data_IF_135958203972
#
_entry.id   IF_135958203972
#
_cell.length_a   1.000
_cell.length_b   1.000
_cell.length_c   1.000
_cell.angle_alpha   90.00
_cell.angle_beta   90.00
_cell.angle_gamma   90.00
#
_symmetry.space_group_name_H-M   'P 1'
#
loop_
_entity.id
_entity.type
_entity.pdbx_description
1 polymer ?
#
# COMPACT_ATOMS: atom_id res chain seq x y z
N UNK A 1 20.99 22.99 16.14
CA UNK A 1 20.76 23.09 17.76
C UNK A 1 19.46 21.67 17.69
N UNK A 2 20.09 20.59 18.32
CA UNK A 2 19.68 19.37 17.87
C UNK A 2 18.88 18.71 19.09
N UNK A 3 17.64 18.55 18.73
CA UNK A 3 16.97 17.57 20.10
C UNK A 3 17.24 16.22 19.79
N UNK A 4 18.43 15.21 20.76
CA UNK A 4 18.91 14.29 20.63
C UNK A 4 17.84 13.29 19.89
N UNK A 5 18.38 12.05 19.07
CA UNK A 5 17.25 11.23 18.71
C UNK A 5 17.35 10.58 20.11
N UNK A 6 15.59 10.01 20.96
CA UNK A 6 15.75 9.48 21.53
C UNK A 6 15.66 7.71 21.27
N UNK A 7 16.92 7.06 20.93
CA UNK A 7 16.66 5.23 20.88
C UNK A 7 15.11 4.98 21.29
N UNK A 8 14.55 4.32 20.50
CA UNK A 8 13.38 3.71 20.97
C UNK A 8 13.82 2.80 21.39
N UNK A 9 13.63 2.33 23.12
CA UNK A 9 13.76 1.47 23.74
C UNK A 9 13.55 -0.03 23.51
N UNK A 10 14.86 -0.64 23.04
CA UNK A 10 14.57 -2.04 22.69
C UNK A 10 14.14 -3.23 22.83
N UNK A 11 12.45 -3.08 23.54
CA UNK A 11 11.40 -3.78 24.36
C UNK A 11 11.60 -5.43 24.17
N UNK A 12 12.30 -6.15 25.13
CA UNK A 12 11.85 -7.75 24.61
C UNK A 12 10.88 -8.29 24.16
N UNK A 13 10.66 -8.78 23.19
CA UNK A 13 9.74 -9.15 22.38
C UNK A 13 8.59 -10.16 23.12
N UNK A 14 7.40 -9.78 23.98
CA UNK A 14 7.41 -11.19 24.46
C UNK A 14 6.80 -12.21 23.59
N UNK A 15 7.21 -13.45 23.79
CA UNK A 15 6.74 -14.92 23.57
C UNK A 15 5.59 -14.99 23.23
N UNK A 16 4.75 -14.97 22.44
CA UNK A 16 3.42 -15.42 21.63
C UNK A 16 3.02 -16.64 22.65
N UNK A 17 2.22 -16.27 23.41
CA UNK A 17 2.06 -17.31 23.95
C UNK A 17 0.41 -18.19 23.35
N UNK A 18 0.91 -19.50 22.72
CA UNK A 18 0.32 -19.63 22.07
C UNK A 18 -0.97 -20.61 22.76
N UNK A 19 -2.44 -20.69 22.52
CA UNK A 19 -3.28 -20.72 23.41
C UNK A 19 -3.82 -22.61 23.31
N UNK A 20 -2.92 -23.16 24.44
CA UNK A 20 -2.58 -24.86 23.88
C UNK A 20 -4.32 -25.29 24.80
N UNK A 21 -4.81 -25.18 23.56
CA UNK A 21 -6.52 -25.63 23.85
C UNK A 21 -6.50 -26.10 22.26
N UNK A 22 -6.54 -27.05 21.30
CA UNK A 22 -6.75 -28.09 20.17
C UNK A 22 -6.85 -29.11 20.63
N UNK A 23 -8.03 -29.78 21.08
CA UNK A 23 -7.46 -31.67 21.50
C UNK A 23 -7.31 -32.21 20.09
N UNK A 24 -6.86 -32.95 19.85
CA UNK A 24 -6.28 -33.81 18.38
C UNK A 24 -8.04 -34.24 18.47
N UNK A 25 -8.24 -34.29 16.39
CA UNK A 25 -9.40 -34.79 16.32
C UNK A 25 -8.64 -36.53 16.64
N UNK A 26 -9.77 -37.23 17.06
CA UNK A 26 -9.89 -38.80 17.41
C UNK A 26 -9.49 -39.39 16.09
N UNK A 27 -8.18 -40.45 16.23
CA UNK A 27 -7.88 -41.48 15.71
C UNK A 27 -9.18 -42.68 15.53
N UNK A 28 -10.00 -42.73 14.53
CA UNK A 28 -10.14 -43.68 14.31
C UNK A 28 -9.62 -45.08 13.61
N UNK A 29 -9.05 -45.39 14.45
CA UNK A 29 -8.17 -46.69 14.13
C UNK A 29 -8.43 -48.01 15.33
N UNK A 30 -8.15 -48.80 14.72
CA UNK A 30 -8.61 -49.97 15.76
C UNK A 30 -7.68 -50.60 16.44
N UNK A 31 -7.33 -51.21 17.75
CA UNK A 31 -7.07 -52.32 18.35
C UNK A 31 -5.70 -52.65 18.13
N UNK A 32 -4.62 -52.36 19.23
CA UNK A 32 -3.51 -53.05 18.90
C UNK A 32 -2.44 -52.94 19.80
N UNK A 33 -3.05 -53.73 21.10
CA UNK A 33 -1.85 -54.11 22.49
C UNK A 33 -0.99 -53.17 23.00
N UNK A 34 -1.03 -53.49 24.47
CA UNK A 34 -0.25 -52.58 25.12
C UNK A 34 1.44 -53.15 25.63
N UNK A 35 2.33 -52.30 25.74
CA UNK A 35 3.41 -52.33 26.61
C UNK A 35 3.55 -50.90 27.43
N UNK A 36 4.13 -51.45 28.89
CA UNK A 36 4.54 -50.63 29.96
C UNK A 36 5.60 -49.48 29.80
N UNK A 37 5.71 -48.34 30.79
CA UNK A 37 6.02 -47.74 31.34
C UNK A 37 7.72 -47.14 31.40
N UNK A 38 8.67 -46.25 31.74
CA UNK A 38 8.55 -45.55 32.71
C UNK A 38 8.68 -44.55 32.78
N UNK A 39 8.35 -43.67 34.12
CA UNK A 39 8.78 -42.13 34.29
C UNK A 39 9.61 -41.71 35.08
N UNK A 40 10.85 -40.41 34.34
CA UNK A 40 11.34 -39.66 34.76
C UNK A 40 11.74 -38.44 33.99
N UNK A 41 11.67 -36.91 34.75
CA UNK A 41 11.82 -36.59 36.03
C UNK A 41 12.16 -35.14 36.27
N UNK A 42 11.73 -34.45 37.73
CA UNK A 42 11.85 -33.63 37.66
C UNK A 42 12.89 -32.60 37.66
N UNK A 43 13.05 -31.12 37.21
CA UNK A 43 14.21 -30.09 36.98
C UNK A 43 13.50 -28.86 37.32
N UNK A 44 15.01 -27.98 37.94
CA UNK A 44 14.14 -27.09 38.68
C UNK A 44 14.42 -25.17 38.09
N UNK A 45 13.45 -24.22 38.47
CA UNK A 45 13.94 -22.83 38.27
C UNK A 45 14.89 -22.94 38.93
N UNK A 46 15.77 -21.51 38.32
CA UNK A 46 16.20 -20.35 39.37
C UNK A 46 16.23 -19.00 38.20
N UNK A 47 16.36 -17.92 38.70
CA UNK A 47 16.27 -17.08 39.88
C UNK A 47 16.21 -15.41 39.26
N UNK A 48 15.54 -14.23 40.32
CA UNK A 48 15.24 -13.11 39.92
C UNK A 48 16.33 -12.53 40.75
N UNK A 49 16.37 -11.34 39.42
CA UNK A 49 17.25 -10.00 39.62
C UNK A 49 16.99 -9.11 39.55
N UNK A 50 17.41 -8.32 41.08
CA UNK A 50 16.90 -6.97 41.36
C UNK A 50 18.07 -5.98 40.79
N UNK A 51 17.94 -4.83 40.03
CA UNK A 51 18.86 -3.69 40.17
C UNK A 51 18.62 -2.47 40.68
N UNK A 52 19.48 -1.55 41.53
CA UNK A 52 18.60 -0.46 42.03
C UNK A 52 18.30 0.87 41.16
N UNK A 53 17.88 1.78 41.36
CA UNK A 53 17.52 3.02 40.69
C UNK A 53 18.94 3.93 40.82
N UNK A 54 18.63 4.12 39.45
CA UNK A 54 19.78 5.80 39.28
C UNK A 54 19.67 6.90 39.05
N UNK A 55 20.46 7.66 40.38
CA UNK A 55 19.49 9.00 40.64
C UNK A 55 20.08 10.00 39.02
N UNK A 56 18.80 10.88 39.14
CA UNK A 56 19.26 11.57 37.87
C UNK A 56 19.80 13.08 38.26
N UNK A 57 20.77 13.79 38.17
CA UNK A 57 21.34 14.91 38.57
C UNK A 57 20.78 16.06 37.50
N UNK A 58 19.64 16.71 37.55
CA UNK A 58 19.19 17.78 36.40
C UNK A 58 20.20 19.42 36.48
N UNK A 59 19.55 20.05 35.34
CA UNK A 59 19.27 21.30 35.44
C UNK A 59 20.21 22.33 34.73
N UNK A 60 20.43 22.12 33.18
CA UNK A 60 20.73 23.35 32.76
C UNK A 60 20.40 23.67 30.90
N UNK A 61 20.27 21.44 30.36
CA UNK A 61 19.92 22.25 29.01
C UNK A 61 18.56 22.97 29.05
N UNK A 62 17.84 23.47 29.69
CA UNK A 62 16.20 23.74 28.92
C UNK A 62 16.01 24.96 28.23
N UNK A 63 16.98 25.73 28.34
CA UNK A 63 16.93 27.41 27.51
C UNK A 63 17.07 27.23 26.19
N UNK A 64 18.25 26.03 26.14
CA UNK A 64 18.97 25.55 24.60
C UNK A 64 17.34 25.04 23.76
N UNK A 65 16.83 24.44 24.03
CA UNK A 65 15.34 23.72 23.66
C UNK A 65 14.26 24.78 23.38
N UNK A 66 14.14 25.69 24.19
CA UNK A 66 13.20 26.57 23.90
C UNK A 66 13.44 27.95 22.40
N UNK A 67 15.15 28.09 22.79
CA UNK A 67 15.75 28.76 21.36
C UNK A 67 15.14 27.81 19.66
N UNK A 68 15.65 26.52 19.68
CA UNK A 68 15.74 25.66 18.92
C UNK A 68 13.73 26.01 18.54
N UNK A 69 13.14 25.83 19.04
CA UNK A 69 11.59 25.30 18.68
C UNK A 69 10.84 26.72 18.49
N UNK A 70 11.41 28.08 18.84
CA UNK A 70 11.30 29.62 18.58
C UNK A 70 12.03 29.57 16.77
N UNK A 71 13.34 29.10 16.76
CA UNK A 71 13.65 29.27 15.27
C UNK A 71 12.77 28.12 14.08
N UNK A 72 12.22 26.81 14.56
CA UNK A 72 11.43 26.20 13.90
C UNK A 72 10.02 26.81 13.19
N UNK A 73 9.82 27.26 14.61
CA UNK A 73 8.30 27.97 14.34
C UNK A 73 8.25 28.86 13.05
N UNK A 74 9.28 29.87 13.02
CA UNK A 74 9.88 31.03 12.03
C UNK A 74 9.48 30.12 11.17
N UNK A 75 10.80 29.43 10.64
CA UNK A 75 10.91 28.75 9.39
C UNK A 75 9.78 27.71 8.83
N UNK A 76 8.89 27.11 10.05
CA UNK A 76 8.01 27.11 9.21
C UNK A 76 6.85 27.94 8.73
N UNK A 77 6.58 29.04 9.41
CA UNK A 77 5.71 30.22 9.28
C UNK A 77 6.32 30.53 7.87
N UNK A 78 7.58 30.66 7.35
CA UNK A 78 8.04 31.05 5.96
C UNK A 78 7.88 30.35 4.73
N UNK A 79 8.73 28.88 5.44
CA UNK A 79 8.18 28.06 3.70
C UNK A 79 6.36 27.94 3.61
N UNK A 80 5.29 28.15 4.90
CA UNK A 80 3.81 27.58 4.63
C UNK A 80 3.36 28.88 3.84
N UNK A 81 3.92 30.18 4.03
CA UNK A 81 3.24 31.35 3.10
C UNK A 81 4.29 31.53 1.95
N UNK A 82 5.14 30.82 1.42
CA UNK A 82 5.60 30.90 0.32
C UNK A 82 4.86 29.55 -0.74
N UNK A 83 4.08 28.74 0.15
CA UNK A 83 3.22 27.77 -0.63
C UNK A 83 1.31 27.68 -1.02
N UNK A 84 1.54 29.18 -0.88
CA UNK A 84 -0.09 29.47 -0.83
C UNK A 84 -0.43 29.80 -2.15
N UNK A 85 0.27 30.12 -2.93
CA UNK A 85 0.37 30.91 -4.14
C UNK A 85 0.15 29.86 -5.26
N UNK A 86 0.72 28.43 -5.10
CA UNK A 86 0.38 27.25 -5.93
C UNK A 86 -0.98 26.56 -5.79
N UNK A 87 -1.52 26.53 -4.68
CA UNK A 87 -3.01 25.84 -4.34
C UNK A 87 -3.81 26.84 -5.59
N UNK A 88 -3.70 27.30 -6.09
CA UNK A 88 -4.49 28.20 -7.44
C UNK A 88 -4.81 27.41 -8.27
N UNK A 89 -4.91 26.02 -8.34
CA UNK A 89 -4.79 25.10 -9.69
C UNK A 89 -6.11 24.69 -10.03
N UNK A 90 -7.01 25.17 -10.43
CA UNK A 90 -7.77 25.74 -11.04
C UNK A 90 -8.31 23.98 -12.07
N UNK A 91 -9.30 23.14 -11.02
CA UNK A 91 -9.92 22.23 -12.03
C UNK A 91 -10.86 21.02 -11.42
N UNK A 92 -10.90 20.85 -10.03
CA UNK A 92 -11.27 20.05 -9.37
C UNK A 92 -13.15 20.22 -9.05
N UNK A 93 -13.68 21.28 -9.14
CA UNK A 93 -15.35 21.23 -9.37
C UNK A 93 -16.21 20.74 -9.87
N UNK A 94 -15.35 20.22 -11.06
CA UNK A 94 -16.48 19.46 -12.05
C UNK A 94 -16.26 18.11 -11.92
N UNK A 95 -15.60 17.47 -10.49
CA UNK A 95 -15.93 15.63 -10.96
C UNK A 95 -16.95 15.48 -10.05
N UNK A 96 -17.28 16.19 -8.69
CA UNK A 96 -17.97 15.28 -7.74
C UNK A 96 -19.54 17.05 -7.60
N UNK A 97 -20.00 17.69 -8.43
CA UNK A 97 -21.14 18.14 -8.11
C UNK A 97 -22.01 17.06 -8.37
N UNK A 98 -22.79 16.99 -8.01
CA UNK A 98 -23.99 15.95 -7.97
C UNK A 98 -25.38 16.56 -9.23
N UNK A 99 -24.68 16.99 -10.52
CA UNK A 99 -25.65 17.52 -11.54
C UNK A 99 -27.36 16.34 -11.45
N UNK A 100 -28.09 16.76 -11.52
CA UNK A 100 -29.59 16.40 -11.70
C UNK A 100 -29.65 15.65 -13.50
N UNK A 101 -29.36 14.42 -13.39
CA UNK A 101 -29.42 13.74 -14.94
C UNK A 101 -30.03 14.24 -15.52
N UNK A 102 -29.93 15.29 -16.32
CA UNK A 102 -30.70 15.75 -17.92
C UNK A 102 -30.56 14.88 -18.66
N UNK A 103 -31.51 14.26 -19.26
CA UNK A 103 -31.40 13.34 -20.28
C UNK A 103 -30.35 13.81 -21.35
N UNK A 104 -29.42 13.38 -21.97
CA UNK A 104 -28.35 14.26 -22.66
C UNK A 104 -29.34 13.54 -24.24
N UNK A 105 -29.79 14.91 -25.14
CA UNK A 105 -30.51 14.96 -26.42
C UNK A 105 -29.22 14.03 -27.38
N UNK A 106 -29.39 12.79 -27.51
CA UNK A 106 -29.18 12.09 -28.89
C UNK A 106 -27.84 13.19 -29.72
N UNK A 107 -26.89 13.09 -29.84
CA UNK A 107 -26.10 13.92 -31.11
C UNK A 107 -26.77 13.09 -32.07
N UNK A 108 -27.47 14.11 -33.17
CA UNK A 108 -27.64 13.73 -34.19
C UNK A 108 -26.04 14.02 -34.99
N UNK A 109 -25.85 12.86 -35.46
CA UNK A 109 -24.41 12.73 -36.64
C UNK A 109 -24.58 13.87 -37.72
N UNK A 110 -24.37 14.67 -37.58
CA UNK A 110 -24.25 15.50 -39.20
C UNK A 110 -22.93 15.43 -39.39
N UNK A 111 -22.34 14.75 -40.58
CA UNK A 111 -21.34 14.05 -41.14
C UNK A 111 -21.06 15.65 -41.72
N UNK A 112 -20.70 16.70 -41.27
CA UNK A 112 -20.05 17.97 -42.40
C UNK A 112 -18.40 17.61 -42.76
N UNK A 113 -18.51 17.35 -44.09
CA UNK A 113 -16.95 16.80 -44.68
C UNK A 113 -16.33 18.29 -45.02
N UNK A 114 -15.95 18.80 -44.61
CA UNK A 114 -14.90 20.05 -44.78
C UNK A 114 -13.46 19.50 -45.21
N UNK A 115 -13.35 19.97 -46.61
CA UNK A 115 -11.81 19.28 -46.69
C UNK A 115 -10.79 20.34 -47.01
N UNK A 116 -10.45 20.63 -46.01
CA UNK A 116 -8.63 21.57 -45.77
C UNK A 116 -7.85 20.66 -46.33
N UNK A 117 -6.50 20.77 -47.52
CA UNK A 117 -5.63 20.54 -47.66
C UNK A 117 -4.64 20.92 -46.55
N UNK A 118 -4.31 19.90 -45.72
CA UNK A 118 -2.84 20.17 -44.82
C UNK A 118 -1.97 19.52 -45.80
N UNK A 119 -0.29 19.93 -45.77
CA UNK A 119 0.46 19.69 -46.14
C UNK A 119 1.37 18.17 -45.63
N UNK A 120 1.70 17.36 -46.30
CA UNK A 120 2.36 16.07 -45.77
C UNK A 120 3.49 15.74 -44.90
N UNK A 121 3.63 16.83 -43.97
CA UNK A 121 4.82 16.61 -43.04
C UNK A 121 4.86 15.14 -42.43
N UNK A 122 5.48 14.39 -42.53
CA UNK A 122 5.78 12.81 -42.45
C UNK A 122 6.30 12.73 -40.81
N UNK A 123 5.44 12.96 -40.34
CA UNK A 123 5.75 12.71 -38.45
C UNK A 123 5.52 11.13 -38.11
N UNK A 124 6.53 10.39 -38.12
CA UNK A 124 6.59 9.36 -38.19
C UNK A 124 6.86 9.00 -36.45
N UNK A 125 5.15 9.76 -35.91
CA UNK A 125 4.94 9.05 -34.55
C UNK A 125 5.16 7.46 -34.64
N UNK A 126 5.89 7.14 -33.28
CA UNK A 126 6.38 5.90 -33.29
C UNK A 126 5.03 4.87 -32.78
N UNK A 127 4.94 4.11 -33.82
CA UNK A 127 3.43 3.12 -33.94
C UNK A 127 3.17 2.76 -32.50
N UNK A 128 2.86 3.13 -31.81
CA UNK A 128 2.39 2.44 -30.18
C UNK A 128 1.45 1.54 -30.08
N UNK A 129 1.84 0.30 -30.86
CA UNK A 129 0.81 -0.70 -30.88
C UNK A 129 0.55 -1.64 -29.35
N UNK A 130 -0.65 -0.46 -28.90
CA UNK A 130 -1.33 -0.83 -27.64
C UNK A 130 -1.45 -2.13 -27.14
N UNK A 131 -0.90 -2.80 -26.36
CA UNK A 131 -1.32 -4.21 -26.41
C UNK A 131 -2.93 -4.20 -25.29
N UNK A 132 -3.43 -5.04 -26.21
CA UNK A 132 -5.09 -5.11 -25.15
C UNK A 132 -4.78 -5.48 -23.41
N UNK A 133 -4.15 -6.20 -23.29
CA UNK A 133 -3.37 -6.49 -21.85
C UNK A 133 -2.94 -5.61 -21.21
N UNK A 134 -2.08 -4.97 -21.74
CA UNK A 134 -0.94 -3.94 -20.37
C UNK A 134 -2.32 -3.16 -20.54
N UNK A 135 -3.28 -2.62 -21.39
CA UNK A 135 -4.22 -1.82 -20.96
C UNK A 135 -5.20 -2.06 -20.32
N UNK A 136 -5.50 -3.52 -19.78
CA UNK A 136 -6.32 -4.30 -19.26
C UNK A 136 -5.74 -4.22 -17.51
N UNK A 137 -4.25 -4.35 -17.55
CA UNK A 137 -3.41 -4.00 -16.48
C UNK A 137 -3.68 -3.06 -16.00
N UNK A 138 -3.45 -2.01 -16.75
CA UNK A 138 -3.84 -0.29 -16.15
C UNK A 138 -4.62 -0.57 -15.50
N UNK A 139 -5.93 -0.60 -16.03
CA UNK A 139 -7.17 -0.26 -15.29
C UNK A 139 -7.58 -1.15 -14.46
N UNK A 140 -7.17 -2.31 -14.16
CA UNK A 140 -7.21 -3.20 -12.92
C UNK A 140 -6.41 -2.76 -11.84
N UNK A 141 -5.28 -2.28 -11.98
CA UNK A 141 -4.05 -1.31 -11.06
C UNK A 141 -5.23 -0.55 -10.78
N UNK A 142 -6.00 0.34 -11.64
CA UNK A 142 -6.54 1.69 -10.80
C UNK A 142 -7.64 1.22 -10.54
N UNK A 143 -8.35 0.27 -10.70
CA UNK A 143 -9.19 -0.13 -10.07
C UNK A 143 -9.25 -0.48 -8.50
N UNK A 144 -8.17 -1.15 -8.29
CA UNK A 144 -7.86 -1.86 -7.03
C UNK A 144 -7.59 -0.90 -6.17
N UNK A 145 -6.42 0.56 -7.10
CA UNK A 145 -5.85 1.70 -6.22
C UNK A 145 -7.28 2.32 -5.74
N UNK A 146 -8.70 2.60 -6.54
CA UNK A 146 -9.59 3.27 -6.12
C UNK A 146 -10.40 2.44 -4.74
N UNK A 147 -10.05 1.59 -4.74
CA UNK A 147 -10.51 0.08 -3.56
C UNK A 147 -9.87 0.59 -2.18
N UNK A 148 -8.23 0.23 -2.48
CA UNK A 148 -7.34 1.13 -1.15
C UNK A 148 -7.46 2.53 -0.76
N UNK A 149 -8.19 3.26 -1.85
CA UNK A 149 -8.42 4.77 -1.62
C UNK A 149 -9.88 4.32 -0.32
N UNK A 150 -11.04 3.54 -0.71
CA UNK A 150 -11.99 3.99 0.64
C UNK A 150 -11.63 2.72 1.52
N UNK A 151 -11.08 2.12 1.55
CA UNK A 151 -10.81 1.29 2.59
C UNK A 151 -9.41 1.76 3.88
N UNK A 152 -8.91 3.11 3.01
CA UNK A 152 -8.60 3.84 3.81
C UNK A 152 -9.05 5.06 4.67
N UNK A 153 -10.14 5.77 3.50
CA UNK A 153 -11.47 6.33 3.67
C UNK A 153 -12.49 6.12 4.94
N UNK A 154 -12.57 4.91 5.38
CA UNK A 154 -12.88 3.99 6.77
C UNK A 154 -12.07 3.42 7.53
N UNK A 155 -10.52 3.05 7.71
CA UNK A 155 -9.95 2.10 8.22
C UNK A 155 -8.30 3.48 8.67
N UNK A 156 -8.12 4.72 8.13
CA UNK A 156 -7.26 5.59 8.08
C UNK A 156 -6.08 4.74 8.27
N UNK A 157 -5.62 3.66 7.22
CA UNK A 157 -4.40 2.98 6.87
C UNK A 157 -4.80 2.19 6.26
N UNK A 158 -3.65 1.60 4.96
CA UNK A 158 -3.61 0.38 4.04
C UNK A 158 -3.32 -0.82 4.67
N UNK A 159 -3.59 -1.72 4.06
CA UNK A 159 -3.46 -2.99 4.57
C UNK A 159 -2.01 -3.49 4.63
N UNK A 160 -1.40 -4.00 5.61
CA UNK A 160 -0.41 -3.91 5.88
C UNK A 160 0.28 -4.99 4.94
N UNK A 161 1.52 -5.07 4.32
CA UNK A 161 2.19 -6.08 3.85
C UNK A 161 3.59 -5.89 3.56
N UNK A 162 4.73 -6.20 4.00
CA UNK A 162 6.26 -5.84 4.41
C UNK A 162 6.91 -6.87 3.38
N UNK A 163 6.28 -7.55 2.74
CA UNK A 163 6.94 -8.33 1.35
C UNK A 163 5.65 -7.90 0.32
N UNK A 164 6.09 -8.01 -1.17
CA UNK A 164 5.25 -8.26 -2.71
C UNK A 164 4.39 -9.54 -2.04
N UNK A 165 3.04 -9.39 -2.14
CA UNK A 165 2.06 -10.84 -2.22
C UNK A 165 1.17 -10.33 -3.37
N UNK A 166 1.09 -11.84 -4.45
CA UNK A 166 0.29 -11.74 -5.05
C UNK A 166 -1.63 -11.17 -4.57
N UNK A 167 -2.10 -10.81 -5.68
CA UNK A 167 -3.55 -9.86 -5.07
C UNK A 167 -4.27 -10.78 -5.39
N UNK A 168 -4.08 -11.97 -6.66
CA UNK A 168 -5.15 -12.91 -6.98
C UNK A 168 -5.47 -13.89 -5.79
N UNK A 169 -4.56 -14.24 -4.48
CA UNK A 169 -4.32 -14.71 -3.31
C UNK A 169 -5.19 -14.72 -2.84
N UNK A 170 -6.83 -15.67 -2.83
CA UNK A 170 -7.73 -15.30 -1.68
C UNK A 170 -6.73 -15.32 0.07
N UNK A 171 -6.26 -15.90 0.37
CA UNK A 171 -5.96 -15.68 1.85
C UNK A 171 -4.47 -14.26 1.81
N UNK A 172 -4.55 -13.25 0.40
CA UNK A 172 -3.78 -12.31 1.41
C UNK A 172 -4.29 -11.15 1.92
N UNK A 173 -3.74 -10.76 2.55
CA UNK A 173 -3.98 -9.37 3.42
C UNK A 173 -5.09 -8.09 2.39
N UNK A 174 -4.43 -8.25 1.51
CA UNK A 174 -5.19 -7.55 0.45
C UNK A 174 -6.53 -7.77 -0.28
N UNK A 175 -6.88 -8.80 -0.81
CA UNK A 175 -8.00 -9.37 -0.81
C UNK A 175 -8.96 -9.75 0.36
N UNK A 176 -8.51 -10.11 1.82
CA UNK A 176 -9.36 -9.89 2.80
C UNK A 176 -9.61 -8.69 3.18
N UNK A 177 -8.92 -7.61 2.79
CA UNK A 177 -9.78 -6.31 2.96
C UNK A 177 -9.99 -5.46 2.47
N UNK A 178 -10.14 -6.15 1.23
CA UNK A 178 -10.80 -4.87 -0.40
C UNK A 178 -12.36 -5.97 -0.41
N UNK A 179 -12.38 -7.32 -0.31
CA UNK A 179 -13.45 -7.81 -0.62
C UNK A 179 -14.06 -8.57 0.88
N UNK A 180 -15.50 -8.56 0.41
CA UNK A 180 -16.36 -8.22 -0.97
C UNK A 180 -16.48 -6.61 -0.37
N UNK A 181 -16.36 -6.06 0.12
CA UNK A 181 -16.75 -4.53 0.71
C UNK A 181 -16.16 -3.19 -0.29
N UNK A 182 -15.01 -3.58 -0.56
CA UNK A 182 -14.93 -2.13 -1.38
C UNK A 182 -14.56 -2.86 -3.47
N UNK A 183 -14.21 -4.41 -3.32
CA UNK A 183 -14.25 -5.21 -4.74
C UNK A 183 -14.94 -5.83 -4.50
N UNK A 184 -16.11 -6.26 -5.35
CA UNK A 184 -16.64 -7.68 -5.44
C UNK A 184 -15.95 -9.05 -6.00
N UNK A 185 -14.67 -8.59 -6.80
CA UNK A 185 -13.61 -9.63 -6.90
C UNK A 185 -12.70 -9.11 -7.54
N UNK A 186 -11.37 -9.79 -6.76
CA UNK A 186 -10.16 -9.32 -7.15
C UNK A 186 -9.77 -9.66 -8.92
N UNK A 187 -8.91 -8.46 -9.31
CA UNK A 187 -9.15 -8.93 -10.66
C UNK A 187 -7.86 -9.32 -10.77
N UNK A 188 -7.72 -10.30 -12.14
CA UNK A 188 -6.49 -10.93 -12.14
C UNK A 188 -5.55 -10.90 -13.74
N UNK A 189 -4.11 -11.09 -13.58
CA UNK A 189 -3.58 -10.80 -15.18
C UNK A 189 -4.07 -11.58 -15.89
N UNK A 190 -4.41 -10.83 -17.31
CA UNK A 190 -4.81 -11.49 -18.01
C UNK A 190 -3.92 -12.93 -18.75
N UNK A 191 -2.92 -13.12 -18.05
CA UNK A 191 -1.92 -14.23 -18.44
C UNK A 191 -1.17 -14.84 -17.35
N UNK A 192 -2.73 -14.65 -16.49
CA UNK A 192 -2.56 -16.09 -15.03
C UNK A 192 -2.21 -17.53 -15.46
N UNK A 193 -1.41 -18.11 -15.02
CA UNK A 193 -0.95 -18.20 -13.46
C UNK A 193 0.44 -17.63 -14.00
N UNK A 194 1.30 -16.73 -15.46
CA UNK A 194 2.46 -16.74 -15.32
C UNK A 194 3.13 -15.38 -15.06
N UNK A 195 1.55 -14.65 -15.19
CA UNK A 195 2.03 -13.09 -14.12
C UNK A 195 0.79 -12.90 -13.45
N UNK A 196 1.17 -12.26 -12.10
CA UNK A 196 0.66 -11.41 -11.52
C UNK A 196 0.76 -10.31 -10.73
N UNK A 197 -0.90 -9.80 -10.58
CA UNK A 197 -0.44 -8.21 -9.20
C UNK A 197 0.28 -8.25 -7.94
N UNK A 198 1.39 -7.87 -8.03
CA UNK A 198 1.59 -7.21 -6.63
C UNK A 198 1.30 -6.60 -5.89
N UNK A 199 0.95 -6.82 -4.71
CA UNK A 199 1.42 -5.76 -3.74
C UNK A 199 1.95 -5.55 -2.67
N UNK A 200 2.64 -4.40 -2.01
CA UNK A 200 3.32 -3.64 -0.63
C UNK A 200 2.39 -2.56 -0.10
N UNK A 201 2.68 -2.57 0.95
CA UNK A 201 2.47 -1.70 1.88
C UNK A 201 2.98 -1.74 3.37
N UNK A 202 3.46 -0.19 3.64
CA UNK A 202 3.61 -0.08 5.14
C UNK A 202 2.78 0.68 5.81
N UNK A 203 1.42 0.57 5.94
CA UNK A 203 0.22 1.37 6.42
C UNK A 203 0.12 3.13 6.16
N UNK A 204 0.69 3.28 5.50
CA UNK A 204 0.59 4.47 5.13
C UNK A 204 0.97 5.19 3.81
N UNK A 205 1.57 4.40 2.50
CA UNK A 205 1.80 4.09 1.45
C UNK A 205 1.14 2.90 1.01
N UNK A 206 1.09 2.75 -0.31
CA UNK A 206 0.99 1.47 -1.04
C UNK A 206 1.97 1.31 -2.26
N UNK A 207 2.11 0.22 -2.98
CA UNK A 207 2.37 0.30 -4.16
C UNK A 207 1.85 -1.41 -4.73
N UNK A 208 1.25 -1.27 -5.82
CA UNK A 208 0.83 -2.11 -7.36
C UNK A 208 1.74 -1.84 -8.10
N UNK A 209 1.60 -3.01 -8.73
CA UNK A 209 2.29 -3.48 -9.82
C UNK A 209 2.22 -4.79 -10.58
N UNK A 210 2.54 -4.58 -11.99
CA UNK A 210 1.94 -5.08 -13.11
C UNK A 210 3.29 -5.67 -13.91
N UNK A 211 3.09 -6.35 -14.79
CA UNK A 211 4.34 -6.80 -15.29
C UNK A 211 3.69 -6.61 -17.35
N UNK A 212 4.39 -5.26 -17.40
CA UNK A 212 4.37 -4.92 -18.86
C UNK A 212 4.97 -5.67 -19.70
N UNK A 213 4.33 -6.04 -21.09
CA UNK A 213 4.34 -6.41 -22.72
C UNK A 213 5.44 -6.00 -23.07
N UNK A 214 4.52 -4.48 -23.70
CA UNK A 214 5.25 -3.36 -24.25
C UNK A 214 6.23 -2.91 -23.89
N UNK A 215 7.49 -2.97 -24.34
CA UNK A 215 8.99 -2.75 -24.07
C UNK A 215 8.89 -1.00 -24.18
N UNK A 216 8.28 -0.59 -24.83
CA UNK A 216 8.16 0.62 -25.30
C UNK A 216 7.17 1.32 -24.80
N UNK A 217 6.56 1.06 -23.38
CA UNK A 217 5.53 2.09 -22.91
C UNK A 217 6.26 2.54 -21.71
N UNK A 218 6.29 4.16 -22.12
CA UNK A 218 7.05 5.14 -21.53
C UNK A 218 6.80 5.25 -19.53
N UNK A 219 5.71 4.48 -19.41
CA UNK A 219 5.39 4.37 -17.78
C UNK A 219 6.21 3.17 -17.23
N UNK A 220 6.38 2.20 -18.33
CA UNK A 220 7.08 0.77 -17.64
C UNK A 220 8.43 0.94 -16.67
N UNK A 221 9.43 0.38 -16.14
CA UNK A 221 10.26 1.02 -15.37
C UNK A 221 10.70 -0.60 -15.57
N UNK A 222 12.27 -0.90 -16.12
CA UNK A 222 12.86 -2.25 -16.90
C UNK A 222 13.09 -2.56 -15.42
N UNK A 223 12.93 -4.00 -14.45
CA UNK A 223 13.42 -4.22 -13.54
C UNK A 223 13.80 -5.90 -13.33
N UNK A 224 15.11 -5.90 -14.08
CA UNK A 224 15.76 -7.37 -14.23
C UNK A 224 15.27 -7.66 -15.38
N UNK A 225 14.65 -8.83 -15.67
CA UNK A 225 13.84 -9.33 -17.00
C UNK A 225 12.59 -9.18 -17.41
N UNK A 226 12.40 -8.11 -16.42
CA UNK A 226 10.54 -7.51 -16.52
C UNK A 226 10.45 -6.66 -16.62
N UNK A 227 9.68 -5.71 -17.75
CA UNK A 227 8.92 -4.45 -17.72
C UNK A 227 8.29 -4.76 -16.44
N UNK A 228 7.89 -3.53 -15.51
CA UNK A 228 6.92 -2.91 -14.56
C UNK A 228 6.60 -2.25 -14.59
N UNK A 229 5.01 -2.03 -14.88
CA UNK A 229 4.11 -0.87 -14.59
C UNK A 229 3.84 -0.42 -13.30
N UNK A 230 3.75 0.48 -12.19
CA UNK A 230 3.53 0.57 -11.30
C UNK A 230 3.37 1.79 -10.56
N UNK A 231 2.00 1.74 -10.04
CA UNK A 231 1.03 2.69 -9.40
C UNK A 231 1.27 2.96 -7.62
N UNK A 232 1.79 4.26 -7.35
CA UNK A 232 1.77 4.54 -5.46
C UNK A 232 0.54 5.43 -5.43
N UNK A 233 0.44 5.27 -4.36
CA UNK A 233 0.06 6.76 -3.65
C UNK A 233 0.43 6.89 -2.41
N UNK A 234 0.15 8.05 -1.67
CA UNK A 234 0.30 8.17 -0.03
C UNK A 234 -0.87 8.90 0.60
N UNK A 235 -1.15 8.33 1.34
CA UNK A 235 -1.99 9.10 2.40
C UNK A 235 -2.40 10.81 2.37
N UNK A 236 -2.72 11.71 2.27
CA UNK A 236 -2.38 12.93 2.69
C UNK A 236 -3.22 13.05 3.88
N UNK A 237 -2.82 13.22 4.93
CA UNK A 237 -4.32 14.03 6.21
C UNK A 237 -4.69 15.42 5.85
#
# INVERSE_FOLDING_TARGET
MDNPIENPVNQPVQPLEMPSNLTPPEPMGGSGSPTNLPAVGSNRQPSSSSMPPKEQKGGRGSYILMIIIGIILIIGVLVFLSWKDWISLGGLEKLWGGGKVTPIPMPKITSEISPSPIPSSATTSPQVTTNINDQTRKNDLATIKNALKKYYETNSVYPVSQMVTKTSDAESTLAKALMPTYLEKMPNDPLAPTYYYGYKSDSTTFEITAVLEDKADPAGITAGTYFIYKVTDISKE
#
